data_IF_922206274250
#
_entry.id   IF_922206274250
#
_cell.length_a   1.000
_cell.length_b   1.000
_cell.length_c   1.000
_cell.angle_alpha   90.00
_cell.angle_beta   90.00
_cell.angle_gamma   90.00
#
_symmetry.space_group_name_H-M   'P 1'
#
loop_
_entity.id
_entity.type
_entity.pdbx_description
1 polymer ?
#
# COMPACT_ATOMS: atom_id res chain seq x y z
N UNK A 1 2.42 7.49 24.38
CA UNK A 1 2.09 8.75 24.46
C UNK A 1 3.29 9.53 23.89
N UNK A 2 2.64 9.47 22.55
CA UNK A 2 3.20 10.56 21.67
C UNK A 2 3.05 12.22 21.70
N UNK A 3 3.77 12.97 21.04
CA UNK A 3 4.37 14.31 21.31
C UNK A 3 3.23 14.92 20.19
N UNK A 4 2.19 15.59 21.05
CA UNK A 4 1.67 16.45 20.02
C UNK A 4 2.57 17.63 19.08
N UNK A 5 2.55 17.60 18.18
CA UNK A 5 3.13 18.50 17.31
C UNK A 5 2.65 19.73 17.46
N UNK A 6 2.57 20.46 18.43
CA UNK A 6 2.04 22.39 18.73
C UNK A 6 2.08 23.23 17.97
N UNK A 7 1.38 23.22 16.38
CA UNK A 7 1.67 23.67 15.61
C UNK A 7 0.82 25.23 16.11
N UNK A 8 1.83 26.06 16.29
CA UNK A 8 1.05 27.37 16.74
C UNK A 8 -0.05 27.80 16.09
N UNK A 9 -1.65 27.95 16.79
CA UNK A 9 -2.64 28.32 16.62
C UNK A 9 -3.00 30.07 16.75
N UNK A 10 -2.44 30.59 15.57
CA UNK A 10 -3.01 32.08 15.79
C UNK A 10 -4.54 32.69 14.65
N UNK A 11 -5.60 32.86 15.75
CA UNK A 11 -6.41 32.69 15.20
C UNK A 11 -6.95 34.55 14.89
N UNK A 12 -6.90 35.14 14.01
CA UNK A 12 -7.42 36.47 13.66
C UNK A 12 -8.28 36.47 12.24
N UNK A 13 -9.70 35.76 12.19
CA UNK A 13 -10.54 36.53 10.88
C UNK A 13 -11.64 35.81 11.44
N UNK A 14 -11.84 37.13 11.70
CA UNK A 14 -13.83 37.40 11.87
C UNK A 14 -14.89 37.37 11.30
N UNK A 15 -15.36 35.85 10.73
CA UNK A 15 -15.95 35.42 10.03
C UNK A 15 -17.44 35.19 10.78
N UNK A 16 -18.13 36.38 11.01
CA UNK A 16 -19.63 36.26 11.42
C UNK A 16 -20.39 37.40 10.45
N UNK A 17 -21.46 36.79 10.47
CA UNK A 17 -22.69 37.53 9.64
C UNK A 17 -22.39 37.20 8.13
N UNK A 18 -22.61 35.80 7.19
CA UNK A 18 -23.73 35.50 5.97
C UNK A 18 -24.58 35.21 6.54
N UNK A 19 -26.06 35.55 6.06
CA UNK A 19 -27.45 34.91 6.64
C UNK A 19 -27.34 33.26 5.45
N UNK A 20 -27.31 32.42 6.97
CA UNK A 20 -27.50 31.06 5.89
C UNK A 20 -29.00 30.71 5.17
N UNK A 21 -29.58 31.78 4.82
CA UNK A 21 -30.97 31.91 4.37
C UNK A 21 -31.02 31.22 3.17
N UNK A 22 -30.35 31.68 2.25
CA UNK A 22 -30.82 31.14 0.66
C UNK A 22 -29.80 31.10 0.12
N UNK A 23 -28.97 30.26 0.30
CA UNK A 23 -28.48 29.09 -0.25
C UNK A 23 -29.07 27.64 -0.57
N UNK A 24 -29.89 27.96 -1.12
CA UNK A 24 -30.61 26.71 -1.64
C UNK A 24 -30.31 27.24 -3.01
N UNK A 25 -28.87 27.39 -3.57
CA UNK A 25 -28.86 27.40 -5.37
C UNK A 25 -28.78 25.89 -5.60
N UNK A 26 -29.74 25.13 -5.98
CA UNK A 26 -29.99 24.30 -6.94
C UNK A 26 -29.03 23.93 -7.67
N UNK A 27 -27.71 23.80 -7.22
CA UNK A 27 -26.21 23.39 -8.26
C UNK A 27 -26.49 22.50 -9.37
N UNK A 28 -27.24 22.96 -10.74
CA UNK A 28 -27.99 22.50 -11.54
C UNK A 28 -26.44 22.05 -12.66
N UNK A 29 -25.58 22.19 -11.98
CA UNK A 29 -23.93 21.54 -12.88
C UNK A 29 -23.92 20.25 -12.65
N UNK A 30 -23.05 19.86 -13.53
CA UNK A 30 -23.15 18.47 -13.71
C UNK A 30 -22.10 17.98 -12.40
N UNK A 31 -22.39 17.33 -11.82
CA UNK A 31 -21.65 16.42 -10.48
C UNK A 31 -20.26 16.03 -11.01
N UNK A 32 -19.00 16.25 -10.36
CA UNK A 32 -18.24 15.91 -11.01
C UNK A 32 -16.97 14.73 -9.61
N UNK A 33 -16.92 13.76 -9.67
CA UNK A 33 -16.19 13.26 -8.77
C UNK A 33 -14.39 12.76 -8.70
N UNK A 34 -13.59 12.92 -7.83
CA UNK A 34 -12.29 12.36 -8.47
C UNK A 34 -12.25 10.97 -7.70
N UNK A 35 -11.63 10.09 -8.25
CA UNK A 35 -11.55 8.60 -7.80
C UNK A 35 -10.05 8.59 -7.67
N UNK A 36 -9.51 9.05 -6.66
CA UNK A 36 -7.96 9.05 -6.35
C UNK A 36 -7.07 7.31 -6.81
N UNK A 37 -7.98 6.69 -6.46
CA UNK A 37 -7.33 5.00 -6.42
C UNK A 37 -7.48 4.93 -8.29
N UNK A 38 -7.46 5.85 -9.12
CA UNK A 38 -8.14 5.43 -10.67
C UNK A 38 -6.44 5.79 -10.94
N UNK A 39 -5.52 5.17 -11.74
CA UNK A 39 -4.61 6.04 -12.34
C UNK A 39 -4.97 5.08 -13.96
N UNK A 40 -4.02 5.90 -14.88
CA UNK A 40 -4.58 6.01 -16.24
C UNK A 40 -2.84 4.79 -16.75
N UNK A 41 -2.29 4.40 -15.65
CA UNK A 41 -1.08 3.99 -16.32
C UNK A 41 -1.21 2.55 -16.95
N UNK A 42 -2.19 2.11 -17.27
CA UNK A 42 -2.30 0.54 -17.46
C UNK A 42 -2.85 0.38 -18.87
N UNK A 43 -3.90 1.06 -18.79
CA UNK A 43 -5.09 1.10 -20.63
C UNK A 43 -5.78 2.65 -20.03
N UNK A 44 -6.12 2.38 -21.41
CA UNK A 44 -7.11 3.69 -21.90
C UNK A 44 -8.02 3.88 -21.28
N UNK A 45 -7.63 4.65 -20.41
CA UNK A 45 -9.19 5.64 -19.41
C UNK A 45 -10.83 6.06 -20.47
N UNK A 46 -11.10 5.28 -21.52
CA UNK A 46 -12.15 5.24 -21.89
C UNK A 46 -13.57 4.64 -21.43
N UNK A 47 -14.03 5.10 -20.09
CA UNK A 47 -15.02 4.73 -19.92
C UNK A 47 -15.99 5.79 -20.21
N UNK A 48 -16.77 5.70 -21.39
CA UNK A 48 -17.36 6.49 -22.40
C UNK A 48 -18.67 7.12 -21.40
N UNK A 49 -18.96 6.62 -20.11
CA UNK A 49 -20.30 6.96 -19.13
C UNK A 49 -19.76 7.81 -18.20
N UNK A 50 -18.47 8.44 -18.10
CA UNK A 50 -18.29 9.16 -16.83
C UNK A 50 -17.62 10.52 -17.20
N UNK A 51 -18.17 11.39 -16.63
CA UNK A 51 -17.18 12.59 -16.91
C UNK A 51 -15.69 13.03 -15.69
N UNK A 52 -15.07 12.16 -16.27
CA UNK A 52 -13.64 11.60 -15.62
C UNK A 52 -12.84 13.70 -15.93
N UNK A 53 -11.98 13.70 -14.89
CA UNK A 53 -10.90 14.46 -15.02
C UNK A 53 -10.42 14.10 -15.84
N UNK A 54 -9.79 15.46 -17.16
CA UNK A 54 -9.31 15.71 -18.37
C UNK A 54 -7.67 14.98 -18.39
N UNK A 55 -6.86 15.16 -17.05
CA UNK A 55 -5.93 14.59 -17.03
C UNK A 55 -5.23 13.98 -15.82
N UNK A 56 -5.17 12.87 -15.70
CA UNK A 56 -4.38 11.90 -14.62
C UNK A 56 -2.93 11.93 -15.24
N UNK A 57 -2.30 12.85 -14.25
CA UNK A 57 -0.33 12.87 -14.67
C UNK A 57 0.44 12.52 -13.43
N UNK A 58 0.91 11.37 -13.85
CA UNK A 58 1.84 10.94 -12.72
C UNK A 58 3.22 11.55 -13.11
N UNK A 59 3.60 12.16 -11.81
CA UNK A 59 4.98 13.28 -11.72
C UNK A 59 5.46 12.50 -10.95
N UNK A 60 7.03 12.29 -11.50
CA UNK A 60 7.91 11.97 -10.48
C UNK A 60 8.07 13.36 -9.50
N UNK A 61 8.29 12.46 -8.35
CA UNK A 61 8.87 13.73 -7.42
C UNK A 61 10.15 13.83 -7.39
N UNK A 62 10.59 14.77 -6.62
CA UNK A 62 12.15 14.76 -6.09
C UNK A 62 12.63 13.91 -5.83
N UNK A 63 11.87 12.75 -4.72
CA UNK A 63 12.28 11.82 -4.33
C UNK A 63 11.71 10.78 -4.63
N UNK A 64 12.86 9.77 -4.85
CA UNK A 64 12.39 8.80 -5.26
C UNK A 64 11.71 7.60 -4.66
N UNK A 65 10.97 8.03 -3.35
CA UNK A 65 10.27 7.06 -2.27
C UNK A 65 8.59 7.49 -2.98
N UNK A 66 8.57 8.50 -3.37
CA UNK A 66 6.90 9.27 -3.30
C UNK A 66 6.47 8.90 -4.94
N UNK A 67 5.71 8.26 -5.18
CA UNK A 67 4.75 8.84 -6.96
C UNK A 67 3.31 9.69 -6.37
N UNK A 68 3.24 10.44 -7.38
CA UNK A 68 2.43 11.63 -7.46
C UNK A 68 0.99 11.69 -8.81
N UNK A 69 -0.11 11.77 -8.21
CA UNK A 69 -0.75 11.37 -9.17
C UNK A 69 -1.52 13.04 -9.12
N UNK A 70 -1.72 13.55 -10.43
CA UNK A 70 -2.72 14.75 -10.51
C UNK A 70 -3.36 14.92 -11.26
N UNK A 71 -4.54 15.05 -10.42
CA UNK A 71 -5.56 15.13 -11.72
C UNK A 71 -6.04 16.67 -11.60
N UNK A 72 -5.95 17.57 -12.80
CA UNK A 72 -6.31 18.69 -12.95
C UNK A 72 -7.79 19.08 -13.69
N UNK A 73 -8.54 20.08 -13.33
CA UNK A 73 -9.71 20.29 -14.25
C UNK A 73 -8.96 21.50 -15.35
N UNK A 74 -9.36 21.40 -16.22
CA UNK A 74 -9.27 22.67 -17.61
C UNK A 74 -9.95 23.56 -17.49
N UNK A 75 -9.53 24.54 -17.64
CA UNK A 75 -10.47 26.20 -17.84
C UNK A 75 -11.77 26.12 -18.82
N UNK A 76 -11.83 25.02 -19.22
CA UNK A 76 -13.33 24.95 -19.71
C UNK A 76 -14.38 24.99 -18.36
N UNK A 77 -13.79 23.72 -17.91
CA UNK A 77 -14.38 22.88 -17.52
C UNK A 77 -14.52 24.18 -15.92
N UNK A 78 -13.60 24.81 -15.53
CA UNK A 78 -13.87 25.91 -14.57
C UNK A 78 -14.76 26.75 -14.56
N UNK A 79 -14.75 27.32 -15.93
CA UNK A 79 -15.50 28.23 -16.81
C UNK A 79 -17.51 27.80 -16.59
N UNK A 80 -17.59 25.98 -16.28
CA UNK A 80 -18.96 25.94 -17.01
C UNK A 80 -19.68 24.84 -15.44
N UNK A 81 -19.44 25.98 -13.75
CA UNK A 81 -19.70 25.71 -12.80
C UNK A 81 -19.75 24.12 -12.41
N UNK A 82 -19.01 23.66 -13.31
CA UNK A 82 -18.89 22.13 -12.82
C UNK A 82 -17.98 22.21 -11.72
N UNK A 83 -18.78 21.34 -10.40
CA UNK A 83 -18.07 21.14 -8.98
C UNK A 83 -17.72 19.69 -8.75
N UNK A 84 -16.69 19.65 -7.70
CA UNK A 84 -15.92 18.76 -7.38
C UNK A 84 -17.02 18.40 -6.43
N UNK A 85 -17.63 17.50 -6.19
CA UNK A 85 -18.76 16.96 -5.20
C UNK A 85 -18.26 16.15 -4.28
N UNK A 86 -17.71 14.66 -4.65
CA UNK A 86 -16.57 13.61 -3.79
C UNK A 86 -15.32 13.71 -4.46
N UNK A 87 -14.53 13.46 -3.34
CA UNK A 87 -13.41 12.70 -3.25
C UNK A 87 -13.60 10.82 -2.99
N UNK A 88 -13.12 10.03 -4.03
CA UNK A 88 -13.07 8.81 -3.96
C UNK A 88 -11.83 7.70 -3.62
N UNK A 89 -11.72 6.67 -3.18
CA UNK A 89 -10.72 5.94 -3.69
C UNK A 89 -11.46 4.21 -4.24
N UNK A 90 -11.12 3.73 -4.70
CA UNK A 90 -11.41 2.14 -5.13
C UNK A 90 -12.96 2.60 -4.97
N UNK A 91 -14.01 3.23 -5.55
CA UNK A 91 -15.68 3.40 -5.57
C UNK A 91 -15.68 3.98 -3.65
N UNK A 92 -14.93 3.79 -2.85
CA UNK A 92 -15.04 4.34 -1.01
C UNK A 92 -15.07 5.81 -1.05
N UNK A 93 -16.04 6.52 -0.64
CA UNK A 93 -16.37 7.58 -0.40
C UNK A 93 -14.93 8.15 0.50
N UNK A 94 -14.24 9.22 0.60
CA UNK A 94 -13.54 9.63 1.22
C UNK A 94 -14.29 10.68 2.64
N UNK A 95 -13.76 10.71 3.77
CA UNK A 95 -14.39 11.58 4.70
C UNK A 95 -13.20 12.61 5.23
N UNK A 96 -13.94 13.68 6.25
CA UNK A 96 -12.67 14.49 6.50
C UNK A 96 -12.29 15.10 5.81
N UNK A 97 -12.51 15.04 4.46
CA UNK A 97 -12.72 16.54 3.37
C UNK A 97 -13.62 17.52 3.43
N UNK A 98 -13.12 18.76 2.82
CA UNK A 98 -14.37 19.55 2.99
C UNK A 98 -15.46 19.10 2.33
N UNK A 99 -16.99 19.39 2.63
CA UNK A 99 -18.39 18.67 1.90
C UNK A 99 -17.95 19.57 0.56
N UNK A 100 -19.18 18.74 -0.20
CA UNK A 100 -19.41 19.10 -1.44
C UNK A 100 -19.93 20.87 -2.16
N UNK A 101 -20.36 21.19 -0.70
CA UNK A 101 -20.71 23.13 -0.87
C UNK A 101 -19.40 23.53 -0.65
N UNK A 102 -18.22 22.94 0.18
CA UNK A 102 -17.14 23.94 0.52
C UNK A 102 -16.36 23.83 -1.19
N UNK A 103 -15.98 22.35 -1.08
CA UNK A 103 -15.23 22.40 -2.39
C UNK A 103 -15.50 22.64 -3.74
N UNK A 104 -16.92 22.98 -3.74
CA UNK A 104 -17.51 23.97 -4.72
C UNK A 104 -17.03 25.33 -4.65
N UNK A 105 -17.32 25.97 -3.63
CA UNK A 105 -16.60 27.51 -2.89
C UNK A 105 -15.11 27.45 -3.32
N UNK A 106 -14.63 26.60 -3.26
CA UNK A 106 -13.06 26.43 -3.25
C UNK A 106 -12.66 26.84 -4.95
N UNK A 107 -13.35 26.48 -5.76
CA UNK A 107 -12.93 26.64 -7.47
C UNK A 107 -11.89 25.76 -7.29
N UNK A 108 -11.71 24.64 -7.11
CA UNK A 108 -10.79 23.33 -7.13
C UNK A 108 -10.16 23.62 -8.43
N UNK A 109 -8.20 23.60 -8.87
CA UNK A 109 -8.06 23.49 -10.26
C UNK A 109 -7.29 22.69 -10.38
N UNK A 110 -6.75 21.73 -9.23
CA UNK A 110 -5.96 20.87 -9.29
C UNK A 110 -5.89 19.52 -8.01
N UNK A 111 -6.09 18.35 -7.84
CA UNK A 111 -5.83 17.49 -6.97
C UNK A 111 -4.67 16.73 -6.92
N UNK A 112 -3.93 16.82 -5.69
CA UNK A 112 -2.80 15.85 -6.05
C UNK A 112 -2.29 14.18 -4.81
N UNK A 113 -2.57 13.41 -4.92
CA UNK A 113 -2.81 12.70 -4.21
C UNK A 113 -1.08 11.75 -4.32
N UNK A 114 -0.67 11.41 -3.21
CA UNK A 114 1.22 11.21 -2.85
C UNK A 114 0.59 9.86 -2.43
N UNK A 115 1.25 8.69 -2.83
CA UNK A 115 1.58 7.46 -2.65
C UNK A 115 3.01 6.87 -2.17
N UNK A 116 3.39 6.29 -1.65
CA UNK A 116 4.87 5.38 -1.96
C UNK A 116 5.36 5.06 -3.36
N UNK A 117 6.14 5.23 -3.35
CA UNK A 117 6.64 5.21 -4.99
C UNK A 117 6.25 3.41 -5.44
N UNK A 118 5.85 2.36 -3.99
CA UNK A 118 6.17 0.71 -4.10
C UNK A 118 5.23 0.74 -4.04
N UNK A 119 3.94 1.20 -3.44
CA UNK A 119 2.90 1.25 -4.03
C UNK A 119 2.03 0.98 -4.97
N UNK A 120 2.30 -0.05 -5.72
CA UNK A 120 2.11 -0.08 -7.69
C UNK A 120 0.43 0.16 -7.18
N UNK A 121 -0.11 -1.12 -7.01
CA UNK A 121 -1.90 -0.66 -6.82
C UNK A 121 -2.50 0.40 -6.08
N UNK A 122 -1.64 1.53 -5.86
CA UNK A 122 -2.19 2.90 -5.02
C UNK A 122 -3.63 2.40 -3.51
N UNK A 123 -2.71 1.51 -3.09
CA UNK A 123 -3.68 0.78 -2.06
C UNK A 123 -3.93 1.65 -0.95
N UNK A 124 -2.78 2.60 -0.63
CA UNK A 124 -2.30 3.64 0.27
C UNK A 124 -2.08 5.07 0.24
N UNK A 125 -3.23 5.98 0.18
CA UNK A 125 -3.15 7.03 -0.52
C UNK A 125 -2.45 7.47 1.24
N UNK A 126 -1.45 8.61 0.85
CA UNK A 126 -1.25 8.99 1.83
C UNK A 126 -1.10 10.56 2.06
N UNK A 127 -1.22 11.12 1.22
CA UNK A 127 -1.06 12.82 1.53
C UNK A 127 -2.17 13.18 0.27
N UNK A 128 -3.03 14.00 0.67
CA UNK A 128 -4.09 14.75 -0.42
C UNK A 128 -3.54 16.28 -0.67
N UNK A 129 -3.41 16.81 -1.52
CA UNK A 129 -2.81 18.16 -2.15
C UNK A 129 -4.55 18.80 -3.20
N UNK A 130 -4.81 19.80 -1.99
CA UNK A 130 -5.92 20.18 -3.06
C UNK A 130 -5.75 21.99 -3.39
N UNK A 131 -5.23 22.03 -4.71
CA UNK A 131 -4.87 23.24 -5.09
C UNK A 131 -6.47 24.33 -5.70
N UNK A 132 -6.65 25.95 -5.54
CA UNK A 132 -7.59 26.46 -6.06
C UNK A 132 -7.39 26.97 -7.28
N UNK A 133 -7.91 27.53 -7.69
CA UNK A 133 -7.59 28.72 -9.00
C UNK A 133 -6.81 29.89 -8.35
N UNK A 134 -7.15 30.52 -6.95
CA UNK A 134 -5.95 31.29 -6.17
C UNK A 134 -4.73 30.31 -5.89
N UNK A 135 -4.41 29.20 -6.09
CA UNK A 135 -3.14 29.08 -5.51
C UNK A 135 -3.11 28.80 -4.06
N UNK A 136 -4.05 29.01 -3.52
CA UNK A 136 -4.27 28.10 -2.44
C UNK A 136 -4.16 26.99 -2.13
N UNK A 137 -3.34 26.28 -1.25
CA UNK A 137 -3.24 25.05 -1.01
C UNK A 137 -3.73 24.67 0.34
N UNK A 138 -4.69 23.37 0.61
CA UNK A 138 -4.50 22.57 1.40
C UNK A 138 -4.15 21.45 1.12
N UNK A 139 -3.63 20.69 2.43
CA UNK A 139 -3.30 19.40 2.45
C UNK A 139 -4.05 18.89 3.64
N UNK A 140 -3.88 17.47 3.34
CA UNK A 140 -4.82 16.26 4.04
C UNK A 140 -4.13 14.94 4.12
N UNK A 141 -4.27 14.67 5.51
CA UNK A 141 -3.19 13.77 5.83
C UNK A 141 -4.18 12.10 5.96
N UNK A 142 -3.91 10.67 5.58
CA UNK A 142 -4.44 10.05 5.90
C UNK A 142 -4.90 9.66 7.30
N UNK A 143 -5.91 9.37 7.78
CA UNK A 143 -5.41 9.00 9.39
C UNK A 143 -5.45 7.57 9.39
N UNK A 144 -5.02 6.52 8.88
CA UNK A 144 -4.52 5.56 9.24
C UNK A 144 -4.49 4.52 7.95
N UNK A 145 -4.10 3.42 8.27
CA UNK A 145 -4.22 2.16 7.29
C UNK A 145 -5.56 1.53 7.18
N UNK A 146 -6.29 1.77 5.79
CA UNK A 146 -7.39 1.60 5.50
C UNK A 146 -8.61 2.63 5.32
N UNK A 147 -8.34 3.28 6.55
CA UNK A 147 -8.50 4.86 6.86
C UNK A 147 -9.34 5.64 5.52
N UNK A 148 -10.62 5.53 5.65
CA UNK A 148 -11.52 6.86 4.74
C UNK A 148 -11.13 8.15 5.18
N UNK A 149 -10.65 8.56 6.29
CA UNK A 149 -10.53 9.51 6.82
C UNK A 149 -9.43 10.03 6.71
N UNK A 150 -9.43 12.16 6.75
CA UNK A 150 -8.63 12.69 6.38
C UNK A 150 -8.85 13.84 7.26
N UNK A 151 -7.53 13.92 7.64
CA UNK A 151 -7.04 15.26 8.31
C UNK A 151 -6.17 16.62 8.02
N UNK A 152 -7.22 18.03 7.88
CA UNK A 152 -6.67 18.67 7.55
C UNK A 152 -5.91 18.98 8.44
N UNK A 153 -3.87 19.45 7.71
CA UNK A 153 -2.78 19.98 8.29
C UNK A 153 -2.63 20.86 7.80
N UNK A 154 -2.35 21.98 8.14
CA UNK A 154 -1.93 22.98 8.34
C UNK A 154 -0.12 23.01 7.89
N UNK A 155 0.46 22.64 6.40
CA UNK A 155 1.71 22.68 6.27
C UNK A 155 2.28 23.74 5.04
N UNK A 156 3.77 23.90 5.08
CA UNK A 156 4.46 24.45 3.93
C UNK A 156 4.47 23.72 2.88
N UNK A 157 5.57 22.48 3.51
CA UNK A 157 5.84 21.27 2.68
C UNK A 157 5.42 20.10 3.11
N UNK A 158 4.94 19.71 2.07
CA UNK A 158 4.06 18.77 1.84
C UNK A 158 5.61 16.97 1.93
N UNK A 159 6.52 17.79 2.26
CA UNK A 159 7.85 16.36 2.59
C UNK A 159 7.70 16.15 3.72
N UNK A 160 7.60 17.38 4.70
CA UNK A 160 6.69 16.86 6.03
C UNK A 160 5.83 16.16 6.77
N UNK A 161 4.91 16.35 5.65
CA UNK A 161 3.79 15.55 6.22
C UNK A 161 4.31 14.18 5.27
N UNK A 162 4.89 13.89 4.34
CA UNK A 162 5.27 12.34 3.69
C UNK A 162 6.01 11.50 4.59
N UNK A 163 7.12 12.59 5.31
CA UNK A 163 7.89 12.75 6.95
C UNK A 163 6.94 11.59 8.25
N UNK A 164 6.09 12.62 8.41
CA UNK A 164 5.22 12.19 9.15
C UNK A 164 4.29 10.78 9.04
N UNK A 165 3.57 10.62 7.49
CA UNK A 165 3.41 9.60 7.67
C UNK A 165 3.65 8.13 7.75
N UNK A 166 5.09 8.52 7.49
CA UNK A 166 5.95 7.18 7.24
C UNK A 166 5.92 6.52 8.67
N UNK A 167 5.59 7.06 9.84
CA UNK A 167 5.33 6.44 11.35
C UNK A 167 4.14 5.84 11.35
N UNK A 168 3.18 6.49 11.06
CA UNK A 168 2.12 6.05 10.50
C UNK A 168 1.86 4.74 10.24
N UNK A 169 2.44 4.32 9.05
CA UNK A 169 2.72 3.33 8.41
C UNK A 169 3.44 1.98 8.56
N UNK A 170 4.66 2.07 9.85
CA UNK A 170 5.78 1.53 9.84
C UNK A 170 5.54 0.47 9.92
N UNK A 171 3.70 -0.48 10.10
CA UNK A 171 4.34 -1.99 9.98
C UNK A 171 3.55 -2.51 8.64
N UNK A 172 3.22 -1.46 7.67
CA UNK A 172 3.19 -1.91 6.40
C UNK A 172 4.50 -2.27 5.75
N UNK A 173 4.77 -3.43 4.95
CA UNK A 173 5.90 -3.99 4.52
C UNK A 173 5.75 -4.33 3.40
N UNK A 174 6.65 -4.65 2.17
CA UNK A 174 7.11 -5.38 1.21
C UNK A 174 7.77 -6.31 1.60
N UNK A 175 7.58 -7.87 1.07
CA UNK A 175 8.49 -8.87 1.56
C UNK A 175 9.13 -9.12 0.29
N UNK A 176 10.42 -8.67 0.59
CA UNK A 176 11.73 -9.76 -0.35
C UNK A 176 11.54 -10.61 -0.39
N UNK A 177 11.71 -11.56 -1.44
CA UNK A 177 11.66 -13.22 -0.93
C UNK A 177 12.92 -13.83 -1.66
N UNK A 178 13.71 -12.81 -2.56
CA UNK A 178 15.01 -13.08 -2.41
C UNK A 178 16.00 -13.10 -1.60
N UNK A 179 15.79 -12.43 0.07
CA UNK A 179 16.55 -12.82 0.93
C UNK A 179 16.14 -14.44 1.80
N UNK A 180 17.43 -14.50 1.53
CA UNK A 180 17.76 -16.41 2.20
C UNK A 180 17.78 -16.38 3.75
N UNK A 181 18.69 -14.92 4.23
CA UNK A 181 19.36 -14.76 5.83
C UNK A 181 19.48 -13.32 6.51
N UNK A 182 19.56 -12.97 7.45
CA UNK A 182 20.42 -11.71 7.75
C UNK A 182 19.00 -10.78 7.68
N UNK A 183 19.12 -9.80 8.33
CA UNK A 183 18.06 -8.26 8.01
C UNK A 183 18.11 -7.30 6.82
N UNK A 184 16.74 -7.40 6.42
CA UNK A 184 16.65 -6.29 5.36
C UNK A 184 15.46 -5.52 6.13
N UNK A 185 15.68 -4.46 4.88
CA UNK A 185 13.97 -2.98 4.92
C UNK A 185 13.34 -4.10 4.29
N UNK A 186 12.19 -3.99 5.35
CA UNK A 186 10.38 -4.41 4.53
C UNK A 186 10.26 -2.67 3.71
N UNK A 187 10.51 -1.89 3.29
CA UNK A 187 10.73 -1.09 2.62
C UNK A 187 11.47 -0.56 2.36
N UNK A 188 11.55 -0.73 0.89
CA UNK A 188 12.95 -0.15 0.22
C UNK A 188 13.05 1.45 0.01
N UNK A 189 12.26 2.17 1.00
CA UNK A 189 12.89 3.43 1.47
C UNK A 189 13.96 3.13 2.26
N UNK A 190 15.29 3.22 1.50
CA UNK A 190 16.85 2.98 1.62
C UNK A 190 17.07 4.43 2.55
N UNK A 191 16.40 5.05 3.29
CA UNK A 191 16.83 6.04 4.23
C UNK A 191 17.37 5.61 5.26
N UNK A 192 18.62 5.52 5.40
CA UNK A 192 18.79 5.89 6.81
C UNK A 192 18.33 5.54 8.14
N UNK A 193 17.79 4.25 8.31
CA UNK A 193 17.80 3.97 9.64
C UNK A 193 19.15 3.44 9.85
N UNK A 194 19.99 3.32 10.58
CA UNK A 194 21.20 2.62 11.00
C UNK A 194 20.44 1.27 11.22
N UNK A 195 20.85 0.30 10.67
CA UNK A 195 20.19 -1.05 10.85
C UNK A 195 20.22 -1.06 12.88
N UNK A 196 21.66 -0.56 13.62
CA UNK A 196 21.45 -0.55 15.14
C UNK A 196 20.14 -0.09 15.77
N UNK A 197 19.30 1.22 14.91
CA UNK A 197 18.53 1.79 15.54
C UNK A 197 17.36 1.10 15.59
N UNK A 198 15.79 1.02 16.62
CA UNK A 198 15.58 0.23 16.61
C UNK A 198 14.17 0.63 15.71
N UNK A 199 13.88 0.48 14.27
CA UNK A 199 13.37 1.03 13.21
C UNK A 199 12.52 -0.29 12.88
N UNK A 200 10.74 0.11 13.25
CA UNK A 200 10.33 -0.76 13.01
C UNK A 200 9.43 -1.07 12.14
N UNK A 201 10.32 -1.23 10.98
CA UNK A 201 10.43 -1.79 9.65
C UNK A 201 11.48 -2.78 8.97
N UNK A 202 12.55 -3.08 10.02
CA UNK A 202 13.72 -4.06 9.35
C UNK A 202 12.88 -5.14 10.09
N UNK A 203 12.95 -6.12 8.42
CA UNK A 203 12.70 -7.43 8.58
C UNK A 203 14.21 -8.17 8.62
N UNK A 204 13.77 -9.94 9.06
CA UNK A 204 14.61 -10.78 9.99
C UNK A 204 14.29 -12.10 8.80
N UNK A 205 15.06 -12.71 8.47
CA UNK A 205 14.95 -13.51 7.56
C UNK A 205 16.14 -14.69 8.44
N UNK A 206 14.98 -15.97 8.43
CA UNK A 206 16.23 -17.03 9.36
C UNK A 206 15.56 -18.19 8.45
N UNK A 207 16.63 -19.45 7.84
CA UNK A 207 16.25 -20.25 7.65
C UNK A 207 15.82 -21.68 8.95
N UNK A 208 15.13 -21.86 8.32
CA UNK A 208 14.41 -22.83 9.33
C UNK A 208 14.99 -24.24 8.97
N UNK A 209 16.15 -25.11 9.54
CA UNK A 209 16.62 -25.62 9.00
C UNK A 209 15.98 -26.96 9.44
N UNK A 210 14.88 -26.94 10.09
CA UNK A 210 14.35 -28.21 10.85
C UNK A 210 13.16 -28.55 9.89
N UNK A 211 12.77 -27.82 8.33
CA UNK A 211 11.78 -28.87 8.17
C UNK A 211 11.99 -30.06 7.79
N UNK A 212 11.12 -31.13 8.04
CA UNK A 212 11.16 -32.18 8.41
C UNK A 212 11.31 -33.24 6.72
N UNK A 213 10.89 -32.48 5.38
CA UNK A 213 11.43 -32.97 4.22
C UNK A 213 12.43 -32.65 3.89
N UNK A 214 13.58 -33.46 3.11
CA UNK A 214 14.89 -33.08 2.64
C UNK A 214 14.55 -32.27 1.35
N UNK A 215 13.07 -32.13 0.49
CA UNK A 215 12.92 -32.03 -0.49
C UNK A 215 12.95 -30.40 -0.35
N UNK A 216 12.37 -29.74 0.88
CA UNK A 216 12.23 -28.18 0.18
C UNK A 216 12.85 -27.50 1.47
N UNK A 217 12.89 -26.49 1.79
CA UNK A 217 13.71 -25.26 2.53
C UNK A 217 12.93 -24.17 2.60
N UNK A 218 12.63 -24.01 3.97
CA UNK A 218 11.63 -23.14 4.55
C UNK A 218 12.24 -22.09 5.09
N UNK A 219 11.92 -20.65 4.59
CA UNK A 219 12.63 -19.13 5.11
C UNK A 219 11.41 -18.57 5.86
N UNK A 220 11.97 -17.98 7.45
CA UNK A 220 11.50 -17.34 8.08
C UNK A 220 11.05 -15.75 7.75
N UNK A 221 10.16 -15.13 7.25
CA UNK A 221 9.92 -13.54 7.16
C UNK A 221 9.79 -13.21 8.15
N UNK A 222 9.87 -12.67 9.46
CA UNK A 222 9.29 -11.48 10.80
C UNK A 222 10.13 -10.66 10.93
N UNK A 223 9.42 -9.96 11.58
CA UNK A 223 9.73 -8.19 12.22
C UNK A 223 11.30 -8.57 13.47
N UNK A 224 12.49 -7.84 12.99
CA UNK A 224 13.43 -8.43 13.57
C UNK A 224 12.99 -8.25 15.18
N UNK A 225 12.01 -7.36 16.09
CA UNK A 225 11.55 -7.08 17.08
C UNK A 225 10.40 -7.21 17.68
N UNK A 226 9.81 -8.62 16.79
CA UNK A 226 8.55 -9.59 16.64
C UNK A 226 7.39 -8.78 16.75
N UNK A 227 7.23 -7.29 16.47
CA UNK A 227 6.25 -6.76 15.98
C UNK A 227 5.37 -7.44 15.04
N UNK A 228 3.79 -7.24 15.03
CA UNK A 228 3.16 -7.44 13.93
C UNK A 228 3.38 -6.88 12.19
N UNK A 229 2.96 -7.26 11.53
CA UNK A 229 3.39 -6.18 10.31
C UNK A 229 2.21 -6.69 9.52
N UNK A 230 1.73 -5.62 8.02
CA UNK A 230 0.85 -5.98 7.30
C UNK A 230 1.80 -6.24 5.74
N UNK A 231 1.05 -6.77 5.05
CA UNK A 231 1.75 -7.04 3.50
C UNK A 231 0.89 -6.40 2.35
N UNK A 232 2.01 -5.58 1.70
CA UNK A 232 1.72 -4.56 1.05
C UNK A 232 1.91 -5.31 -0.18
N UNK A 233 3.01 -5.75 -0.39
CA UNK A 233 3.30 -7.24 -1.81
C UNK A 233 4.39 -7.93 -1.27
N UNK A 234 4.84 -8.59 -2.60
CA UNK A 234 6.12 -9.60 -2.12
C UNK A 234 6.57 -9.28 -3.80
N UNK A 235 8.30 -9.30 -3.28
CA UNK A 235 8.95 -8.89 -4.43
C UNK A 235 9.99 -10.07 -4.76
N UNK A 236 10.08 -10.42 -5.68
CA UNK A 236 11.27 -11.89 -6.20
C UNK A 236 12.10 -11.38 -7.38
N UNK A 237 13.16 -11.57 -7.52
CA UNK A 237 13.76 -11.02 -8.79
C UNK A 237 13.40 -9.81 -9.53
N UNK A 238 12.81 -8.72 -8.72
CA UNK A 238 12.93 -7.81 -9.19
C UNK A 238 11.52 -7.14 -9.74
N UNK A 239 10.42 -8.32 -9.53
CA UNK A 239 9.27 -8.78 -10.22
C UNK A 239 8.38 -8.48 -8.77
N UNK A 240 7.01 -7.49 -9.14
CA UNK A 240 6.34 -7.23 -8.26
C UNK A 240 5.06 -8.59 -7.83
N UNK A 241 4.74 -9.49 -7.12
CA UNK A 241 4.31 -10.41 -6.89
C UNK A 241 2.92 -9.91 -6.12
N UNK A 242 1.71 -9.74 -6.30
CA UNK A 242 0.38 -9.51 -5.09
C UNK A 242 0.04 -10.60 -4.56
N UNK A 243 -0.11 -10.48 -3.49
CA UNK A 243 -0.93 -11.04 -2.42
C UNK A 243 -2.68 -11.34 -2.86
N UNK A 244 -3.02 -12.14 -3.46
CA UNK A 244 -4.77 -12.15 -3.67
C UNK A 244 -5.43 -11.78 -2.31
N UNK A 245 -6.31 -11.18 -2.52
CA UNK A 245 -7.10 -11.66 -1.22
C UNK A 245 -6.39 -11.08 0.15
N UNK A 246 -5.05 -10.61 0.35
CA UNK A 246 -4.39 -10.23 1.47
C UNK A 246 -4.70 -8.56 1.49
N UNK A 247 -5.38 -8.11 2.03
CA UNK A 247 -6.12 -6.83 2.68
C UNK A 247 -5.19 -6.05 3.67
N UNK A 248 -4.66 -4.88 3.52
CA UNK A 248 -4.07 -4.06 4.92
C UNK A 248 -4.47 -4.28 6.07
N UNK A 249 -5.77 -4.58 5.83
CA UNK A 249 -6.76 -4.69 7.52
C UNK A 249 -6.56 -5.86 7.76
N UNK A 250 -5.29 -6.60 7.63
CA UNK A 250 -4.73 -8.21 8.16
C UNK A 250 -3.88 -7.57 8.69
N UNK A 251 -3.25 -8.33 9.89
CA UNK A 251 -1.78 -8.74 10.34
C UNK A 251 -1.00 -9.80 10.68
N UNK A 252 0.48 -9.49 10.68
CA UNK A 252 1.03 -11.33 10.15
C UNK A 252 1.78 -11.04 11.32
N UNK A 253 1.97 -12.08 11.81
CA UNK A 253 3.67 -11.80 13.46
C UNK A 253 5.02 -12.58 12.20
N UNK A 254 4.40 -13.29 11.24
CA UNK A 254 5.29 -14.20 10.44
C UNK A 254 4.87 -15.11 8.98
N UNK A 255 5.48 -14.56 8.49
CA UNK A 255 5.49 -15.18 6.85
C UNK A 255 6.78 -16.42 6.60
N UNK A 256 5.98 -17.68 5.96
CA UNK A 256 6.94 -18.23 5.63
C UNK A 256 7.07 -18.63 3.84
N UNK A 257 8.57 -19.04 3.26
CA UNK A 257 8.69 -18.92 1.76
C UNK A 257 9.19 -20.49 1.67
N UNK A 258 8.49 -21.27 0.79
CA UNK A 258 8.88 -22.98 0.46
C UNK A 258 9.77 -22.56 -0.53
N UNK A 259 10.92 -23.12 -1.17
CA UNK A 259 11.36 -23.16 -2.34
C UNK A 259 12.01 -24.59 -2.22
N UNK A 260 12.35 -25.03 -3.18
CA UNK A 260 13.13 -26.51 -3.81
C UNK A 260 13.86 -26.91 -3.36
N UNK A 261 14.62 -27.40 -2.38
CA UNK A 261 15.89 -28.16 -2.10
C UNK A 261 16.25 -28.78 -3.13
N UNK A 262 17.40 -28.78 -3.92
CA UNK A 262 18.04 -28.97 -5.31
C UNK A 262 19.19 -29.78 -4.57
N UNK A 263 19.52 -29.43 -3.20
CA UNK A 263 21.18 -29.64 -2.34
C UNK A 263 21.42 -31.13 -3.31
N UNK A 264 20.25 -32.04 -3.42
CA UNK A 264 20.94 -33.92 -3.46
C UNK A 264 21.16 -34.07 -4.98
N UNK A 265 21.32 -33.08 -5.59
CA UNK A 265 21.89 -33.27 -7.12
C UNK A 265 23.48 -33.10 -7.09
N UNK A 266 24.26 -34.12 -6.03
CA UNK A 266 25.42 -34.31 -6.36
C UNK A 266 26.44 -33.65 -7.24
N UNK A 267 26.09 -33.41 -8.43
CA UNK A 267 26.55 -32.94 -9.46
C UNK A 267 27.10 -31.62 -9.57
N UNK A 268 26.89 -30.45 -8.29
CA UNK A 268 26.91 -29.26 -7.54
C UNK A 268 27.55 -28.45 -6.76
N UNK A 269 28.42 -29.49 -6.48
CA UNK A 269 29.41 -28.96 -4.70
C UNK A 269 30.20 -28.22 -5.04
N UNK A 270 29.86 -27.64 -6.66
CA UNK A 270 31.35 -26.31 -6.31
C UNK A 270 30.62 -25.34 -7.04
N UNK A 271 29.25 -25.08 -6.81
CA UNK A 271 28.54 -23.72 -7.25
C UNK A 271 28.24 -23.43 -5.82
N UNK A 272 29.01 -22.35 -5.63
CA UNK A 272 29.26 -21.42 -3.56
C UNK A 272 27.92 -21.05 -3.74
N UNK A 273 27.04 -20.64 -4.75
CA UNK A 273 25.37 -20.21 -4.18
C UNK A 273 24.06 -21.27 -4.61
N UNK A 274 23.49 -21.37 -3.48
CA UNK A 274 22.74 -22.38 -3.73
C UNK A 274 21.07 -21.74 -4.06
N UNK A 275 20.89 -21.98 -5.23
CA UNK A 275 19.89 -20.96 -5.99
C UNK A 275 18.67 -21.09 -5.80
N UNK A 276 17.88 -20.30 -5.01
CA UNK A 276 16.33 -20.34 -4.93
C UNK A 276 15.74 -19.95 -5.79
N UNK A 277 15.76 -19.99 -6.83
CA UNK A 277 14.96 -19.77 -8.61
C UNK A 277 13.72 -19.64 -8.62
N UNK A 278 12.55 -20.27 -7.45
CA UNK A 278 11.41 -19.94 -7.75
C UNK A 278 10.89 -20.59 -6.11
N UNK A 279 10.38 -19.42 -5.70
CA UNK A 279 9.25 -19.65 -4.12
C UNK A 279 8.03 -20.36 -5.00
N UNK A 280 7.84 -21.65 -4.37
CA UNK A 280 6.53 -22.72 -4.53
C UNK A 280 5.48 -22.38 -3.81
N UNK A 281 5.55 -22.05 -2.35
CA UNK A 281 4.23 -22.03 -1.32
C UNK A 281 4.73 -20.68 -0.46
N UNK A 282 3.38 -19.93 -0.27
CA UNK A 282 3.76 -18.40 1.36
C UNK A 282 2.73 -19.18 1.80
N UNK A 283 2.99 -19.00 3.27
CA UNK A 283 2.12 -19.40 4.44
C UNK A 283 2.25 -17.91 5.16
N UNK A 284 1.45 -17.46 5.43
CA UNK A 284 0.96 -16.54 6.00
C UNK A 284 0.51 -16.59 7.66
N UNK A 285 1.12 -16.30 8.26
CA UNK A 285 0.53 -16.60 9.83
C UNK A 285 0.23 -15.18 10.36
N UNK A 286 -1.10 -15.24 10.54
CA UNK A 286 -1.71 -14.05 11.40
C UNK A 286 -1.56 -13.94 12.82
N UNK A 287 -1.73 -12.69 13.17
CA UNK A 287 -1.52 -12.65 14.75
C UNK A 287 -2.05 -13.31 15.57
N UNK A 288 -3.40 -13.54 15.04
CA UNK A 288 -4.28 -14.59 15.88
C UNK A 288 -3.41 -16.19 16.06
N UNK A 289 -2.68 -16.03 14.91
CA UNK A 289 -1.74 -18.13 14.60
C UNK A 289 -3.06 -18.38 13.39
N UNK A 290 -3.90 -18.12 12.90
CA UNK A 290 -4.64 -18.56 11.65
C UNK A 290 -3.43 -18.55 10.90
N UNK A 291 -3.34 -19.41 9.73
CA UNK A 291 -2.64 -19.54 9.04
C UNK A 291 -3.46 -19.84 7.18
N UNK A 292 -2.99 -18.83 6.65
CA UNK A 292 -3.07 -18.97 4.97
C UNK A 292 -2.25 -19.49 4.04
N UNK A 293 -2.51 -20.71 2.92
CA UNK A 293 -1.48 -20.71 2.28
C UNK A 293 -1.99 -20.07 0.70
N UNK A 294 -0.96 -20.01 -0.01
CA UNK A 294 -0.13 -19.25 -1.24
C UNK A 294 0.31 -19.94 -2.25
N UNK A 295 -0.19 -20.20 -3.16
CA UNK A 295 0.57 -21.03 -4.57
C UNK A 295 0.86 -19.97 -5.35
N UNK A 296 1.80 -19.80 -6.55
CA UNK A 296 2.00 -19.04 -7.48
C UNK A 296 1.35 -19.20 -8.94
N UNK A 297 0.47 -18.41 -9.11
CA UNK A 297 -0.17 -18.68 -10.44
C UNK A 297 0.00 -17.18 -11.12
N UNK A 298 1.19 -17.74 -12.17
CA UNK A 298 2.07 -16.50 -12.86
C UNK A 298 2.23 -15.56 -12.31
N UNK A 299 2.07 -14.53 -11.75
CA UNK A 299 2.62 -13.06 -10.92
C UNK A 299 1.53 -12.61 -9.87
N UNK A 300 0.74 -13.80 -9.36
CA UNK A 300 -0.16 -13.70 -8.13
C UNK A 300 0.00 -14.95 -7.45
N UNK A 301 -0.07 -14.30 -6.32
CA UNK A 301 -0.18 -15.19 -5.08
C UNK A 301 -1.73 -15.63 -4.90
N UNK A 302 -2.33 -16.93 -5.14
CA UNK A 302 -3.42 -17.01 -4.89
C UNK A 302 -3.96 -18.11 -3.83
N UNK A 303 -4.61 -17.75 -2.96
CA UNK A 303 -5.12 -18.50 -1.61
C UNK A 303 -5.63 -19.50 -2.22
N UNK A 304 -4.58 -21.00 -1.38
CA UNK A 304 -5.62 -21.96 -1.50
C UNK A 304 -6.11 -22.73 -0.30
N UNK A 305 -7.23 -23.48 -0.76
CA UNK A 305 -8.27 -23.27 0.20
C UNK A 305 -8.26 -24.44 1.52
N UNK A 306 -6.99 -25.59 0.83
CA UNK A 306 -6.66 -26.57 1.57
C UNK A 306 -5.78 -26.76 1.71
N UNK A 307 -5.40 -28.22 3.11
CA UNK A 307 -3.70 -28.07 3.55
C UNK A 307 -3.25 -29.35 2.57
N UNK A 308 -3.91 -29.37 1.62
CA UNK A 308 -3.12 -30.57 0.15
C UNK A 308 -1.64 -29.74 -0.26
N UNK A 309 -1.75 -28.85 0.26
CA UNK A 309 -0.87 -27.50 -0.45
C UNK A 309 0.55 -27.89 -1.01
N UNK A 310 1.13 -29.21 -1.06
CA UNK A 310 2.56 -29.72 -1.15
C UNK A 310 2.11 -30.50 -2.67
N UNK A 311 0.98 -31.19 -3.25
CA UNK A 311 0.89 -32.06 -4.52
C UNK A 311 1.70 -31.12 -5.40
N UNK A 312 2.77 -31.62 -6.09
CA UNK A 312 3.39 -31.57 -7.53
C UNK A 312 3.08 -32.32 -8.44
N UNK A 313 1.87 -31.57 -9.37
CA UNK A 313 1.68 -32.52 -10.73
C UNK A 313 2.80 -32.87 -11.71
N UNK A 314 3.81 -32.25 -11.50
CA UNK A 314 4.77 -32.41 -12.36
C UNK A 314 5.66 -34.05 -12.57
N UNK A 315 5.70 -34.12 -10.89
CA UNK A 315 6.07 -35.41 -10.36
C UNK A 315 4.99 -36.53 -10.02
N UNK A 316 4.87 -36.94 -11.77
CA UNK A 316 3.19 -38.34 -11.37
C UNK A 316 3.70 -38.99 -10.51
N UNK A 317 3.29 -38.97 -9.52
CA UNK A 317 2.85 -39.63 -8.13
C UNK A 317 3.59 -39.37 -6.78
N UNK A 318 4.45 -38.94 -6.96
CA UNK A 318 4.87 -38.58 -5.43
C UNK A 318 4.08 -37.26 -4.51
N UNK A 319 3.10 -37.39 -4.22
CA UNK A 319 2.43 -36.49 -2.70
C UNK A 319 3.61 -36.34 -1.82
N UNK A 320 4.02 -35.01 -1.98
CA UNK A 320 4.86 -34.44 -0.40
C UNK A 320 3.60 -34.60 0.20
N UNK A 321 3.27 -35.63 1.24
CA UNK A 321 2.39 -35.44 2.29
C UNK A 321 3.51 -34.92 3.48
N UNK A 322 3.14 -33.72 3.62
CA UNK A 322 3.84 -33.33 4.78
C UNK A 322 2.27 -34.17 5.86
N UNK A 323 2.50 -34.77 6.51
CA UNK A 323 2.12 -35.86 7.42
C UNK A 323 1.19 -34.78 7.86
N UNK A 324 -0.31 -34.96 8.14
CA UNK A 324 -0.94 -34.49 8.99
C UNK A 324 -0.39 -34.24 10.16
N UNK A 325 -0.01 -32.94 10.67
CA UNK A 325 0.17 -32.92 11.78
C UNK A 325 -0.74 -32.32 12.88
N UNK A 326 -1.86 -34.07 12.89
CA UNK A 326 -2.64 -33.94 13.82
C UNK A 326 -2.17 -33.62 15.16
N UNK A 327 -2.48 -31.95 15.36
CA UNK A 327 -2.45 -31.64 16.97
C UNK A 327 -3.32 -32.51 17.89
N UNK A 328 -3.26 -33.57 18.15
CA UNK A 328 -3.69 -33.99 19.48
C UNK A 328 -4.37 -32.91 20.19
N UNK A 329 -5.17 -31.88 20.57
CA UNK A 329 -5.50 -31.28 21.30
C UNK A 329 -6.06 -31.66 22.88
#
# INVERSE_FOLDING_TARGET
MYPLLMCNKNPSARWDQLNCGDLQYELQGENTFFDIGSTCERHTCHNEHFDRPENIVRQQTPSYRYKVYTHTLSAEKLKSNRVVTNIRHKGTLQTGLPNSVELARWFIKSLSVYYWEHDYDNQLPLVIKIVNVGNNRLYFVNSGICSNHWENVMCENVLDLLSYTKNMFNEVVVIDLDRSEGNYFGTNLEDACDLNTACNNVMNVVIDEHFESNELIKFVHKRKFGSNFRILYTVFKENIIPVENVGLDETFKELFVFYWDYTDDYRHKEMETVHYDKPLLLELVSSNGTKKYYRRKGNVWTNVADQNVFYNPEKNNNFIYLGMITTYI
#
